data_IF_911036476671
#
_entry.id   IF_911036476671
#
_cell.length_a   1.000
_cell.length_b   1.000
_cell.length_c   1.000
_cell.angle_alpha   90.00
_cell.angle_beta   90.00
_cell.angle_gamma   90.00
#
_symmetry.space_group_name_H-M   'P 1'
#
loop_
_entity.id
_entity.type
_entity.pdbx_description
1 polymer ?
#
# COMPACT_ATOMS: atom_id res chain seq x y z
N UNK A 1 -20.16 17.44 38.40
CA UNK A 1 -20.46 15.95 37.69
C UNK A 1 -20.97 16.04 36.57
N UNK A 2 -19.81 15.14 35.91
CA UNK A 2 -19.75 15.11 34.00
C UNK A 2 -21.04 13.63 34.53
N UNK A 3 -21.95 14.90 33.58
CA UNK A 3 -23.30 13.91 32.59
C UNK A 3 -22.49 13.04 31.89
N UNK A 4 -22.21 11.72 31.68
CA UNK A 4 -22.15 10.54 30.97
C UNK A 4 -23.12 10.46 29.85
N UNK A 5 -23.34 10.50 28.91
CA UNK A 5 -24.49 10.24 28.06
C UNK A 5 -24.30 8.81 28.00
N UNK A 6 -25.57 8.01 27.89
CA UNK A 6 -25.07 6.69 27.94
C UNK A 6 -24.82 5.72 26.70
N UNK A 7 -23.64 4.89 26.78
CA UNK A 7 -23.18 4.39 25.90
C UNK A 7 -24.32 3.73 24.94
N UNK A 8 -24.60 3.69 23.47
CA UNK A 8 -25.77 3.39 22.42
C UNK A 8 -25.62 1.87 22.56
N UNK A 9 -26.68 0.94 22.87
CA UNK A 9 -27.09 -0.64 22.42
C UNK A 9 -25.73 -1.10 21.69
N UNK A 10 -25.13 -0.41 20.51
CA UNK A 10 -23.99 -0.79 19.19
C UNK A 10 -22.56 -0.71 20.35
N UNK A 11 -22.49 0.07 20.91
CA UNK A 11 -21.10 0.22 21.91
C UNK A 11 -21.03 -0.76 22.93
N UNK A 12 -22.42 -0.80 23.99
CA UNK A 12 -22.49 -2.07 24.56
C UNK A 12 -21.93 -3.16 24.43
N UNK A 13 -22.45 -3.83 22.94
CA UNK A 13 -22.77 -4.94 21.81
C UNK A 13 -21.11 -4.98 21.64
N UNK A 14 -20.75 -4.12 21.06
CA UNK A 14 -19.21 -4.20 20.86
C UNK A 14 -18.34 -4.63 22.15
N UNK A 15 -18.67 -3.82 22.91
CA UNK A 15 -17.41 -4.03 23.95
C UNK A 15 -17.68 -5.15 24.98
N UNK A 16 -18.98 -5.89 24.91
CA UNK A 16 -19.36 -7.36 25.26
C UNK A 16 -18.33 -8.28 24.92
N UNK A 17 -18.64 -7.99 22.94
CA UNK A 17 -18.01 -9.05 22.61
C UNK A 17 -16.49 -9.06 22.92
N UNK A 18 -15.69 -7.62 23.30
CA UNK A 18 -14.65 -7.67 23.73
C UNK A 18 -14.22 -8.11 25.20
N UNK A 19 -15.01 -8.29 25.57
CA UNK A 19 -14.66 -9.19 26.83
C UNK A 19 -14.80 -10.16 26.85
N UNK A 20 -15.25 -10.88 26.24
CA UNK A 20 -15.75 -12.15 25.96
C UNK A 20 -15.51 -12.82 24.79
N UNK A 21 -13.60 -12.68 24.37
CA UNK A 21 -13.17 -12.63 23.28
C UNK A 21 -13.39 -14.87 22.71
N UNK A 22 -13.37 -15.77 23.49
CA UNK A 22 -13.78 -17.04 23.33
C UNK A 22 -15.24 -16.75 22.36
N UNK A 23 -16.40 -16.45 23.03
CA UNK A 23 -17.77 -16.14 22.87
C UNK A 23 -18.00 -15.26 21.11
N UNK A 24 -16.81 -14.18 21.10
CA UNK A 24 -17.17 -13.62 19.58
C UNK A 24 -15.97 -14.13 18.95
N UNK A 25 -15.18 -14.93 19.37
CA UNK A 25 -14.36 -15.64 17.75
C UNK A 25 -15.11 -16.87 17.13
N UNK A 26 -16.09 -17.74 18.95
CA UNK A 26 -16.71 -18.56 17.70
C UNK A 26 -17.64 -18.10 17.37
N UNK A 27 -18.31 -16.80 17.30
CA UNK A 27 -19.35 -16.12 16.50
C UNK A 27 -19.04 -15.13 15.34
N UNK A 28 -17.72 -15.20 15.31
CA UNK A 28 -16.78 -14.13 14.36
C UNK A 28 -17.59 -14.46 12.93
N UNK A 29 -18.14 -15.28 12.67
CA UNK A 29 -18.63 -15.56 11.11
C UNK A 29 -20.14 -15.27 10.80
N UNK A 30 -20.79 -15.02 11.98
CA UNK A 30 -21.78 -14.90 12.18
C UNK A 30 -22.14 -13.28 12.50
N UNK A 31 -21.09 -12.53 13.12
CA UNK A 31 -21.14 -11.05 12.85
C UNK A 31 -21.76 -10.41 11.55
N UNK A 32 -22.57 -9.19 12.16
CA UNK A 32 -22.93 -8.48 10.75
C UNK A 32 -22.07 -7.61 10.55
N UNK A 33 -22.33 -7.47 9.28
CA UNK A 33 -20.90 -6.72 8.09
C UNK A 33 -20.79 -5.47 8.91
N UNK A 34 -21.96 -4.75 9.42
CA UNK A 34 -22.08 -3.42 10.11
C UNK A 34 -21.18 -3.47 11.05
N UNK A 35 -21.07 -4.34 11.98
CA UNK A 35 -20.45 -4.79 13.62
C UNK A 35 -19.07 -5.29 13.16
N UNK A 36 -18.49 -6.03 12.13
CA UNK A 36 -17.70 -6.52 11.59
C UNK A 36 -16.38 -5.51 11.67
N UNK A 37 -16.34 -4.36 10.85
CA UNK A 37 -15.22 -3.36 11.03
C UNK A 37 -15.23 -2.61 12.29
N UNK A 38 -16.10 -2.45 12.82
CA UNK A 38 -16.16 -1.39 13.76
C UNK A 38 -15.73 -2.04 15.21
N UNK A 39 -15.82 -3.46 15.55
CA UNK A 39 -15.48 -4.81 16.74
C UNK A 39 -13.92 -4.93 16.10
N UNK A 40 -13.88 -5.16 14.64
CA UNK A 40 -12.65 -5.26 14.48
C UNK A 40 -11.16 -4.28 15.42
N UNK A 41 -12.35 -2.76 14.57
CA UNK A 41 -11.36 -1.53 15.14
C UNK A 41 -10.38 -1.24 16.43
N UNK A 42 -11.97 -1.75 17.32
CA UNK A 42 -11.78 -2.06 18.51
C UNK A 42 -11.54 -2.80 19.24
N UNK A 43 -11.31 -4.41 18.58
CA UNK A 43 -10.24 -5.55 18.70
C UNK A 43 -8.97 -4.85 18.65
N UNK A 44 -8.26 -4.47 17.70
CA UNK A 44 -6.96 -3.93 17.13
C UNK A 44 -6.72 -2.55 18.01
N UNK A 45 -7.40 -1.07 18.61
CA UNK A 45 -7.47 -0.59 19.12
C UNK A 45 -6.67 -1.32 20.77
N UNK A 46 -7.76 -1.94 21.75
CA UNK A 46 -7.37 -3.10 22.36
C UNK A 46 -6.54 -3.74 22.63
N UNK A 47 -5.47 -4.29 21.51
CA UNK A 47 -4.80 -5.45 21.32
C UNK A 47 -5.14 -6.96 21.84
N UNK A 48 -6.63 -7.14 21.35
CA UNK A 48 -6.79 -8.36 21.46
C UNK A 48 -6.53 -9.25 20.06
N UNK A 49 -5.87 -9.03 20.37
CA UNK A 49 -4.74 -10.60 19.03
C UNK A 49 -5.37 -11.21 18.65
N UNK A 50 -5.83 -11.94 19.14
CA UNK A 50 -6.45 -13.45 19.43
C UNK A 50 -7.87 -13.47 18.50
N UNK A 51 -8.30 -11.90 19.07
CA UNK A 51 -9.60 -11.68 17.89
C UNK A 51 -9.26 -11.01 16.85
N UNK A 52 -8.24 -10.47 16.87
CA UNK A 52 -7.67 -9.70 15.19
C UNK A 52 -7.31 -10.76 14.57
N UNK A 53 -6.84 -11.70 14.81
CA UNK A 53 -6.73 -12.91 13.80
C UNK A 53 -8.04 -13.78 13.73
N UNK A 54 -8.49 -13.73 14.53
CA UNK A 54 -9.77 -14.53 14.15
C UNK A 54 -10.99 -13.95 13.32
N UNK A 55 -10.68 -12.08 12.99
CA UNK A 55 -11.46 -11.06 12.41
C UNK A 55 -10.57 -11.54 11.21
N UNK A 56 -9.68 -12.04 10.79
CA UNK A 56 -8.81 -11.39 9.50
C UNK A 56 -9.17 -12.59 9.07
N UNK A 57 -9.29 -13.76 9.90
CA UNK A 57 -9.32 -15.11 9.19
C UNK A 57 -10.83 -15.31 8.64
N UNK A 58 -11.62 -14.55 9.40
CA UNK A 58 -12.92 -14.60 8.84
C UNK A 58 -13.62 -13.32 8.15
N UNK A 59 -12.37 -12.89 7.02
CA UNK A 59 -12.75 -11.46 6.77
C UNK A 59 -13.63 -11.78 5.71
N UNK A 60 -14.93 -11.14 5.83
CA UNK A 60 -15.92 -10.99 4.64
C UNK A 60 -15.49 -10.16 3.43
N UNK A 61 -14.70 -9.82 3.34
CA UNK A 61 -14.26 -8.38 2.15
C UNK A 61 -13.18 -8.60 1.48
N UNK A 62 -12.74 -8.17 -0.12
CA UNK A 62 -12.11 -9.03 -0.95
C UNK A 62 -10.85 -7.50 -0.45
N UNK A 63 -11.25 -6.89 0.23
CA UNK A 63 -9.89 -5.74 0.42
C UNK A 63 -10.02 -5.64 2.23
N UNK A 64 -8.53 -5.79 2.19
CA UNK A 64 -8.15 -5.74 3.92
C UNK A 64 -7.16 -4.36 4.17
N UNK A 65 -7.65 -3.13 4.45
CA UNK A 65 -7.01 -2.17 4.24
C UNK A 65 -6.53 -1.87 5.85
N UNK A 66 -5.33 -2.39 6.40
CA UNK A 66 -4.68 -2.49 7.16
C UNK A 66 -4.20 -1.03 7.91
N UNK A 67 -3.85 -0.18 6.61
CA UNK A 67 -2.94 1.01 6.92
C UNK A 67 -4.05 1.84 7.32
N UNK A 68 -5.27 1.97 6.58
CA UNK A 68 -6.02 3.08 6.51
C UNK A 68 -6.79 2.87 8.00
N UNK A 69 -7.27 1.57 8.60
CA UNK A 69 -7.72 1.11 9.44
C UNK A 69 -7.17 1.25 11.54
N UNK A 70 -5.82 1.50 10.68
CA UNK A 70 -4.91 1.18 11.74
C UNK A 70 -3.65 2.51 11.75
N UNK A 71 -3.71 3.15 12.66
CA UNK A 71 -3.09 4.39 12.16
C UNK A 71 -1.02 4.22 12.77
N UNK A 72 -0.81 2.72 13.59
CA UNK A 72 -0.27 2.36 14.24
C UNK A 72 -0.37 1.32 15.19
N UNK A 73 -0.18 -0.13 14.11
CA UNK A 73 0.14 -0.96 14.62
C UNK A 73 1.42 -1.65 15.03
N UNK A 74 1.20 -2.70 16.59
CA UNK A 74 2.61 -2.95 17.34
C UNK A 74 2.41 -4.18 16.35
N UNK A 75 4.20 -4.65 16.77
CA UNK A 75 4.60 -5.91 16.21
C UNK A 75 3.49 -7.01 16.36
N UNK A 76 3.32 -7.47 17.71
CA UNK A 76 2.20 -8.50 17.53
C UNK A 76 1.12 -8.50 17.08
N UNK A 77 0.62 -7.55 17.20
CA UNK A 77 -1.08 -7.07 16.60
C UNK A 77 -0.84 -7.45 14.94
N UNK A 78 0.01 -6.75 14.22
CA UNK A 78 0.65 -6.89 12.75
C UNK A 78 0.68 -8.51 12.40
N UNK A 79 1.51 -9.13 13.38
CA UNK A 79 1.38 -10.24 13.49
C UNK A 79 0.03 -11.04 12.90
N UNK A 80 -0.29 -10.90 14.40
CA UNK A 80 -1.79 -11.69 14.22
C UNK A 80 -2.86 -11.18 13.18
N UNK A 81 -2.55 -10.22 12.35
CA UNK A 81 -3.60 -9.97 11.07
C UNK A 81 -2.67 -10.91 10.18
N UNK A 82 -1.46 -10.95 10.09
CA UNK A 82 -0.69 -11.82 8.98
C UNK A 82 -1.30 -13.32 9.41
N UNK A 83 -1.05 -13.65 10.61
CA UNK A 83 -1.56 -14.90 10.56
C UNK A 83 -3.16 -15.21 10.51
N UNK A 84 -3.78 -14.19 10.50
CA UNK A 84 -5.16 -14.22 10.21
C UNK A 84 -5.30 -14.28 8.60
N UNK A 85 -4.38 -13.72 8.12
CA UNK A 85 -4.64 -13.87 6.74
C UNK A 85 -4.17 -15.26 6.38
N UNK A 86 -3.52 -16.08 6.78
CA UNK A 86 -3.08 -17.59 6.64
C UNK A 86 -3.76 -18.44 7.00
N UNK A 87 -4.71 -18.11 8.09
CA UNK A 87 -5.31 -19.36 8.66
C UNK A 87 -6.42 -19.57 7.61
N UNK A 88 -6.81 -18.28 6.72
CA UNK A 88 -8.22 -18.55 5.70
C UNK A 88 -7.80 -19.86 4.96
N UNK A 89 -6.22 -20.47 4.69
CA UNK A 89 -6.01 -21.33 3.95
C UNK A 89 -6.18 -22.89 4.78
N UNK A 90 -6.35 -22.91 5.85
CA UNK A 90 -6.28 -24.12 6.89
C UNK A 90 -7.61 -24.27 7.11
N UNK A 91 -8.76 -23.89 7.01
CA UNK A 91 -9.77 -23.76 7.17
C UNK A 91 -10.60 -24.57 5.79
N UNK A 92 -10.80 -25.94 6.12
CA UNK A 92 -11.39 -26.33 5.30
C UNK A 92 -13.10 -26.10 5.71
N UNK A 93 -14.00 -25.01 4.97
CA UNK A 93 -15.25 -25.00 5.53
C UNK A 93 -16.04 -24.63 4.66
N UNK A 94 -17.39 -25.38 4.54
CA UNK A 94 -18.72 -25.48 4.18
C UNK A 94 -18.87 -24.36 2.59
N UNK A 95 -20.30 -24.80 2.25
CA UNK A 95 -20.24 -24.54 0.93
C UNK A 95 -21.09 -23.07 1.00
N UNK A 96 -21.32 -22.46 2.03
CA UNK A 96 -22.18 -21.66 2.13
C UNK A 96 -21.31 -20.03 2.11
N UNK A 97 -20.03 -20.28 2.39
CA UNK A 97 -19.02 -19.14 2.22
C UNK A 97 -18.81 -18.81 1.03
N UNK A 98 -19.10 -18.39 -0.20
CA UNK A 98 -18.17 -17.72 -1.48
C UNK A 98 -17.51 -16.79 -0.77
N UNK A 99 -16.04 -17.06 -0.44
CA UNK A 99 -15.27 -16.32 0.03
C UNK A 99 -13.66 -16.22 -1.21
N UNK A 100 -14.32 -15.29 -2.27
CA UNK A 100 -13.17 -14.78 -3.01
C UNK A 100 -11.41 -14.53 -2.45
N UNK A 101 -10.88 -14.85 -2.92
CA UNK A 101 -9.11 -14.45 -2.41
C UNK A 101 -9.36 -13.37 -2.51
N UNK A 102 -8.13 -12.62 -1.21
CA UNK A 102 -7.76 -11.37 -1.13
C UNK A 102 -7.65 -10.57 -2.71
N UNK A 103 -8.08 -9.76 -2.37
CA UNK A 103 -7.84 -9.51 -4.32
C UNK A 103 -6.76 -7.86 -3.60
N UNK A 104 -7.13 -7.26 -2.74
CA UNK A 104 -6.36 -6.36 -2.14
C UNK A 104 -6.00 -6.27 -1.05
N UNK A 105 -4.39 -5.43 -1.09
CA UNK A 105 -3.95 -5.63 0.24
C UNK A 105 -3.37 -4.19 0.68
N UNK A 106 -3.55 -3.66 1.43
CA UNK A 106 -2.88 -2.23 1.70
C UNK A 106 -2.35 -1.44 3.09
N UNK A 107 -1.19 -1.29 3.18
CA UNK A 107 -0.81 -0.84 4.50
C UNK A 107 -0.23 0.77 4.53
N UNK A 108 -0.25 1.41 5.82
CA UNK A 108 -0.04 2.98 5.31
C UNK A 108 1.01 3.25 6.61
N UNK A 109 1.59 4.44 6.57
CA UNK A 109 2.24 5.01 7.70
C UNK A 109 3.40 3.53 8.97
N UNK A 110 3.46 3.14 9.00
CA UNK A 110 4.12 2.25 9.69
C UNK A 110 5.53 1.77 8.51
N UNK A 111 6.10 1.94 9.85
CA UNK A 111 8.09 1.62 9.60
C UNK A 111 7.71 0.04 10.03
N UNK A 112 7.67 -0.47 8.65
CA UNK A 112 7.89 -2.09 8.46
C UNK A 112 9.10 -2.46 8.38
N UNK A 113 9.14 -3.29 9.89
CA UNK A 113 11.16 -3.82 10.01
C UNK A 113 11.13 -5.19 8.81
N UNK A 114 12.20 -5.55 8.86
CA UNK A 114 12.48 -6.38 7.67
C UNK A 114 11.84 -7.79 8.27
N UNK A 115 11.50 -7.85 9.35
CA UNK A 115 10.63 -9.28 10.01
C UNK A 115 9.61 -9.02 9.40
N UNK A 116 8.72 -7.90 9.55
CA UNK A 116 7.36 -7.56 9.19
C UNK A 116 7.15 -7.58 7.71
N UNK A 117 8.66 -7.30 6.90
CA UNK A 117 8.28 -7.74 5.37
C UNK A 117 8.41 -9.17 4.85
N UNK A 118 9.16 -9.70 5.69
CA UNK A 118 9.95 -11.16 5.60
C UNK A 118 8.26 -11.66 5.56
N UNK A 119 7.22 -11.65 7.02
CA UNK A 119 6.09 -12.20 7.40
C UNK A 119 5.13 -12.02 6.16
N UNK A 120 5.05 -10.88 5.16
CA UNK A 120 4.21 -10.50 4.36
C UNK A 120 4.80 -11.16 3.35
N UNK A 121 5.91 -11.84 2.57
CA UNK A 121 6.15 -11.90 1.22
C UNK A 121 6.11 -13.61 1.66
N UNK A 122 6.29 -14.34 2.53
CA UNK A 122 5.97 -15.94 2.96
C UNK A 122 4.20 -16.05 2.94
N UNK A 123 4.02 -14.87 3.47
CA UNK A 123 2.22 -15.22 3.15
C UNK A 123 1.49 -15.82 1.87
N UNK A 124 1.08 -17.04 1.86
CA UNK A 124 0.83 -17.68 0.73
C UNK A 124 -0.73 -17.56 0.33
N UNK A 125 -1.15 -16.75 1.08
CA UNK A 125 -2.66 -15.91 0.25
C UNK A 125 -2.58 -14.92 -0.56
N UNK A 126 -1.04 -14.17 -0.31
CA UNK A 126 -1.01 -12.89 -0.70
C UNK A 126 -0.78 -12.90 -2.38
N UNK A 127 -0.19 -14.47 -2.61
CA UNK A 127 0.18 -14.93 -3.91
C UNK A 127 -0.91 -14.57 -5.45
N UNK A 128 -2.13 -14.27 -4.91
CA UNK A 128 -3.16 -14.01 -6.10
C UNK A 128 -3.67 -12.66 -5.95
N UNK A 129 -3.15 -12.02 -5.65
CA UNK A 129 -3.02 -10.57 -5.33
C UNK A 129 -3.16 -9.51 -6.21
N UNK A 130 -4.35 -8.90 -6.36
CA UNK A 130 -4.73 -7.87 -7.93
C UNK A 130 -4.01 -6.50 -7.37
N UNK A 131 -4.29 -6.34 -6.12
CA UNK A 131 -3.94 -4.65 -5.60
C UNK A 131 -2.70 -4.46 -4.17
N UNK A 132 -1.38 -4.37 -4.42
CA UNK A 132 -0.96 -4.30 -3.33
C UNK A 132 -0.75 -2.71 -3.36
N UNK A 133 -0.63 -2.80 -1.97
CA UNK A 133 -0.35 -0.66 -1.67
C UNK A 133 0.77 -0.72 -0.32
N UNK A 134 1.54 -0.12 -0.22
CA UNK A 134 2.33 -0.35 0.90
C UNK A 134 2.83 1.55 0.66
N UNK A 135 2.04 2.36 1.89
CA UNK A 135 2.80 3.80 1.60
C UNK A 135 3.23 4.07 2.74
N UNK A 136 3.93 5.23 2.39
CA UNK A 136 4.39 5.64 3.98
C UNK A 136 5.63 5.01 4.34
N UNK A 137 5.84 3.78 4.11
CA UNK A 137 6.71 2.67 5.01
C UNK A 137 8.10 2.46 4.31
N UNK A 138 8.85 3.12 5.63
CA UNK A 138 10.29 3.31 5.17
C UNK A 138 10.97 1.85 4.88
N UNK A 139 11.35 2.11 3.45
CA UNK A 139 12.08 0.52 2.64
C UNK A 139 13.78 0.94 2.81
N UNK A 140 14.07 2.46 2.55
CA UNK A 140 15.44 2.95 2.92
C UNK A 140 16.46 2.04 3.42
N UNK A 141 16.08 2.13 4.94
CA UNK A 141 16.56 1.14 5.65
C UNK A 141 16.78 -0.59 5.63
N UNK A 142 15.64 -0.88 4.82
CA UNK A 142 15.38 -2.20 4.77
C UNK A 142 15.89 -3.04 3.80
N UNK A 143 16.22 -4.31 3.68
CA UNK A 143 16.63 -5.24 3.19
C UNK A 143 15.41 -4.96 1.71
N UNK A 144 15.40 -4.92 -0.05
CA UNK A 144 14.68 -4.95 -0.65
C UNK A 144 13.86 -6.69 -0.71
N UNK A 145 15.00 -7.38 -0.50
CA UNK A 145 14.53 -8.91 -0.92
C UNK A 145 13.56 -9.53 -0.56
N UNK A 146 12.56 -8.91 0.66
CA UNK A 146 11.84 -9.49 1.15
C UNK A 146 10.15 -8.99 0.03
N UNK A 147 10.55 -7.56 -0.10
CA UNK A 147 9.25 -6.83 -1.26
C UNK A 147 9.72 -7.39 -2.99
N UNK A 148 10.92 -7.32 -2.75
CA UNK A 148 11.37 -7.98 -4.42
C UNK A 148 10.33 -9.70 -4.46
N UNK A 149 10.71 -10.59 -3.55
CA UNK A 149 9.91 -11.68 -3.47
C UNK A 149 8.40 -11.61 -3.49
N UNK A 150 7.94 -10.39 -2.92
CA UNK A 150 6.77 -10.64 -2.62
C UNK A 150 6.44 -10.42 -4.15
N UNK A 151 6.50 -9.09 -5.09
CA UNK A 151 6.81 -8.56 -6.15
C UNK A 151 6.40 -9.82 -6.87
N UNK A 152 7.18 -10.64 -6.93
CA UNK A 152 7.57 -11.93 -7.78
C UNK A 152 6.75 -12.82 -7.89
N UNK A 153 6.24 -12.98 -6.83
CA UNK A 153 5.41 -14.23 -6.10
C UNK A 153 3.60 -13.69 -6.79
N UNK A 154 3.60 -12.40 -6.80
CA UNK A 154 2.26 -12.04 -7.34
C UNK A 154 2.51 -11.36 -8.76
N UNK A 155 3.39 -11.49 -9.57
CA UNK A 155 3.82 -10.74 -10.70
C UNK A 155 2.60 -10.98 -11.56
N UNK A 156 2.15 -12.41 -11.74
CA UNK A 156 1.15 -13.07 -12.63
C UNK A 156 -0.46 -11.93 -12.40
N UNK A 157 -1.00 -11.38 -10.76
CA UNK A 157 -2.28 -11.12 -10.63
C UNK A 157 -2.39 -10.45 -10.46
N UNK A 158 -0.79 -8.91 -10.16
CA UNK A 158 -0.73 -7.64 -10.03
C UNK A 158 -1.15 -6.78 -10.84
N UNK A 159 -2.44 -6.18 -10.88
CA UNK A 159 -3.03 -5.23 -11.48
C UNK A 159 -2.55 -3.70 -11.06
N UNK A 160 -2.10 -3.87 -9.86
CA UNK A 160 -2.05 -2.17 -9.30
C UNK A 160 -0.85 -2.32 -7.93
N UNK A 161 0.37 -1.40 -8.04
CA UNK A 161 1.10 -1.11 -7.25
C UNK A 161 1.35 0.60 -6.73
N UNK A 162 1.39 0.35 -5.12
CA UNK A 162 1.31 1.63 -4.92
C UNK A 162 2.32 1.93 -3.71
N UNK A 163 3.60 2.25 -4.02
CA UNK A 163 4.91 2.40 -3.31
C UNK A 163 5.00 3.77 -3.11
N UNK A 164 4.05 4.73 -2.85
CA UNK A 164 4.04 5.90 -2.62
C UNK A 164 4.92 6.38 -1.28
N UNK A 165 5.84 7.08 -0.88
CA UNK A 165 6.49 7.59 0.03
C UNK A 165 7.47 6.66 0.79
N UNK A 166 7.64 5.78 0.01
CA UNK A 166 8.17 4.75 0.99
C UNK A 166 9.98 4.80 1.26
N UNK A 167 10.32 6.23 0.62
CA UNK A 167 11.86 6.61 0.99
C UNK A 167 12.42 6.17 0.02
N UNK A 168 12.70 4.93 -0.97
CA UNK A 168 13.44 4.48 -1.86
C UNK A 168 14.15 5.46 -2.65
N UNK A 169 15.37 4.55 -3.23
CA UNK A 169 16.94 5.24 -3.93
C UNK A 169 16.91 4.72 -4.69
N UNK A 170 17.45 4.75 -5.87
CA UNK A 170 18.26 4.12 -6.92
C UNK A 170 18.64 2.35 -6.64
N UNK A 171 19.16 2.66 -5.32
CA UNK A 171 19.30 0.98 -5.19
C UNK A 171 18.57 0.42 -5.09
N UNK A 172 17.50 0.36 -4.10
CA UNK A 172 16.50 -0.59 -3.71
C UNK A 172 15.42 -0.47 -4.93
N UNK A 173 15.09 0.43 -5.66
CA UNK A 173 14.30 0.60 -7.26
C UNK A 173 15.40 -0.65 -8.12
N UNK A 174 16.74 -0.32 -8.05
CA UNK A 174 17.29 -1.38 -9.14
C UNK A 174 17.36 -3.10 -8.89
N UNK A 175 17.23 -3.02 -7.46
CA UNK A 175 16.65 -4.49 -7.30
C UNK A 175 15.27 -4.84 -7.39
N UNK A 176 14.36 -3.87 -7.24
CA UNK A 176 12.75 -4.56 -7.28
C UNK A 176 12.71 -4.62 -9.21
N UNK A 177 13.32 -3.72 -10.15
CA UNK A 177 12.89 -3.89 -12.09
C UNK A 177 13.09 -4.95 -12.12
N UNK A 178 13.99 -6.27 -11.85
CA UNK A 178 13.55 -7.78 -12.10
C UNK A 178 12.50 -8.13 -11.71
N UNK A 179 12.06 -7.85 -10.62
CA UNK A 179 10.34 -8.32 -10.43
C UNK A 179 9.17 -7.40 -10.59
N UNK A 180 9.56 -6.22 -10.74
CA UNK A 180 8.58 -5.53 -11.88
C UNK A 180 8.46 -5.58 -13.24
N UNK A 181 9.39 -5.79 -13.98
CA UNK A 181 9.41 -6.54 -15.15
C UNK A 181 8.87 -7.42 -15.51
N UNK A 182 8.22 -8.56 -14.77
CA UNK A 182 7.31 -9.70 -14.59
C UNK A 182 6.38 -9.16 -14.29
N UNK A 183 5.71 -8.29 -14.07
CA UNK A 183 4.58 -7.57 -13.57
C UNK A 183 3.71 -6.91 -15.02
N UNK A 184 3.62 -8.32 -15.96
CA UNK A 184 2.70 -7.67 -17.03
C UNK A 184 0.95 -7.38 -16.97
N UNK A 185 0.34 -7.83 -15.66
CA UNK A 185 -0.83 -7.51 -15.56
C UNK A 185 -1.12 -6.30 -15.38
N UNK A 186 -0.40 -5.01 -14.92
CA UNK A 186 0.25 -3.99 -14.44
C UNK A 186 -0.61 -2.95 -15.17
N UNK A 187 -1.63 -2.45 -14.43
CA UNK A 187 -2.35 -1.31 -14.95
C UNK A 187 -2.32 -0.13 -14.18
N UNK A 188 -1.98 0.47 -12.96
CA UNK A 188 -1.44 1.06 -12.32
C UNK A 188 -0.32 1.12 -11.31
N UNK A 189 0.47 2.28 -11.39
CA UNK A 189 1.70 1.94 -10.32
C UNK A 189 1.50 3.31 -9.68
N UNK A 190 2.30 3.37 -8.56
CA UNK A 190 2.27 4.84 -7.92
C UNK A 190 3.65 5.01 -6.87
N UNK A 191 4.67 5.56 -7.84
CA UNK A 191 5.64 5.83 -7.34
C UNK A 191 6.17 7.21 -6.46
N UNK A 192 5.22 8.09 -6.09
CA UNK A 192 5.67 8.94 -6.11
C UNK A 192 6.04 9.30 -4.54
N UNK A 193 7.28 10.24 -4.00
CA UNK A 193 7.33 10.68 -3.14
C UNK A 193 8.06 9.55 -2.62
N UNK A 194 9.29 9.15 -3.74
CA UNK A 194 10.21 8.58 -3.87
C UNK A 194 11.61 9.51 -4.21
N UNK A 195 13.10 9.21 -3.80
CA UNK A 195 14.09 9.49 -4.20
C UNK A 195 14.93 9.48 -5.26
N UNK A 196 14.12 9.28 -6.42
CA UNK A 196 14.78 8.68 -7.91
C UNK A 196 15.86 9.36 -8.76
N UNK A 197 16.45 9.13 -9.27
CA UNK A 197 17.33 9.55 -10.19
C UNK A 197 16.69 9.38 -11.55
N UNK A 198 17.16 10.90 -12.85
CA UNK A 198 16.77 10.40 -13.67
C UNK A 198 16.97 9.34 -14.77
N UNK A 199 18.41 8.82 -14.03
CA UNK A 199 18.81 7.06 -14.79
C UNK A 199 18.00 6.44 -14.24
N UNK A 200 17.65 6.06 -13.03
CA UNK A 200 16.83 4.89 -12.52
C UNK A 200 15.84 4.65 -13.47
N UNK A 201 15.23 6.21 -13.34
CA UNK A 201 13.90 6.36 -14.06
C UNK A 201 13.45 5.78 -15.22
N UNK A 202 15.08 6.08 -16.52
CA UNK A 202 15.18 5.42 -17.38
C UNK A 202 15.73 4.20 -17.78
N UNK A 203 15.90 3.43 -16.63
CA UNK A 203 16.33 2.08 -16.38
C UNK A 203 14.90 1.46 -16.12
N UNK A 204 14.08 2.08 -15.50
CA UNK A 204 13.00 1.86 -14.86
C UNK A 204 11.98 1.30 -16.28
N UNK A 205 11.86 2.34 -16.98
CA UNK A 205 11.11 2.50 -18.34
C UNK A 205 12.11 1.23 -19.50
N UNK A 206 12.96 1.42 -19.36
CA UNK A 206 13.60 0.68 -20.56
C UNK A 206 13.23 -1.15 -20.04
N UNK A 207 13.15 -1.43 -18.52
CA UNK A 207 12.95 -2.78 -18.23
C UNK A 207 11.16 -3.64 -17.96
N UNK A 208 10.60 -1.91 -18.27
CA UNK A 208 9.09 -1.98 -18.13
C UNK A 208 8.27 -2.00 -19.18
N UNK A 209 9.09 -2.19 -20.77
CA UNK A 209 8.57 -1.99 -21.70
C UNK A 209 7.11 -2.74 -21.96
N UNK A 210 7.14 -3.95 -21.44
CA UNK A 210 6.29 -4.98 -21.45
C UNK A 210 4.60 -4.67 -20.53
N UNK A 211 4.65 -3.26 -19.64
CA UNK A 211 3.43 -2.62 -19.14
C UNK A 211 2.81 -1.92 -20.30
N UNK A 212 2.17 -2.96 -21.22
CA UNK A 212 1.04 -2.90 -22.12
C UNK A 212 -0.14 -2.40 -21.64
N UNK A 213 -0.68 -2.77 -20.29
CA UNK A 213 -2.62 -2.17 -19.49
C UNK A 213 -2.26 -0.91 -19.10
N UNK A 214 -1.04 -0.30 -19.33
CA UNK A 214 -0.92 1.19 -18.27
C UNK A 214 -2.46 1.73 -18.48
N UNK A 215 -2.85 1.97 -17.31
CA UNK A 215 -3.78 3.40 -17.55
C UNK A 215 -2.97 4.32 -16.32
N UNK A 216 -2.52 4.53 -15.54
CA UNK A 216 -2.23 5.37 -14.80
C UNK A 216 -1.18 5.07 -14.06
N UNK A 217 -0.37 6.21 -14.53
CA UNK A 217 1.44 6.19 -13.57
C UNK A 217 1.99 7.40 -13.40
N UNK A 218 2.27 7.15 -12.14
CA UNK A 218 2.78 8.30 -11.27
C UNK A 218 4.00 8.30 -10.73
N UNK A 219 5.04 8.98 -10.71
CA UNK A 219 6.18 9.04 -10.85
C UNK A 219 7.00 9.98 -10.09
N UNK A 220 7.80 9.98 -9.24
CA UNK A 220 8.05 11.34 -8.27
C UNK A 220 9.08 12.37 -9.80
N UNK A 221 8.94 13.39 -9.20
CA UNK A 221 10.19 14.41 -9.97
C UNK A 221 10.90 14.02 -9.79
N UNK A 222 12.54 13.52 -10.63
CA UNK A 222 13.97 13.27 -10.54
C UNK A 222 14.85 14.46 -9.22
N UNK A 223 15.59 13.21 -8.78
CA UNK A 223 16.31 14.22 -7.30
C UNK A 223 17.21 15.35 -8.23
N UNK A 224 17.24 15.43 -9.17
CA UNK A 224 18.13 16.42 -10.13
C UNK A 224 16.87 17.61 -10.42
N UNK A 225 15.81 17.30 -9.69
CA UNK A 225 15.12 18.79 -10.23
C UNK A 225 15.55 19.52 -8.35
N UNK A 226 15.87 19.17 -7.32
CA UNK A 226 15.50 19.40 -6.24
C UNK A 226 17.63 19.73 -5.82
N UNK A 227 17.40 21.02 -5.41
CA UNK A 227 18.72 21.33 -4.77
C UNK A 227 18.92 20.88 -2.91
N UNK A 228 20.26 20.67 -2.93
CA UNK A 228 20.38 20.28 -1.07
C UNK A 228 19.92 19.92 -0.29
N UNK A 229 19.25 21.51 -0.58
CA UNK A 229 17.74 21.93 0.66
C UNK A 229 16.58 21.08 0.21
N UNK A 230 16.19 20.16 -0.41
CA UNK A 230 15.28 20.10 -1.34
C UNK A 230 14.08 20.75 -1.88
N UNK A 231 14.58 22.19 -1.67
CA UNK A 231 14.15 23.31 -2.58
C UNK A 231 13.66 22.69 -4.37
N UNK A 232 12.88 22.73 -5.02
CA UNK A 232 12.78 22.61 -6.52
C UNK A 232 13.35 23.61 -6.87
N UNK A 233 13.91 23.53 -8.19
CA UNK A 233 14.10 23.84 -9.39
C UNK A 233 13.16 23.80 -10.26
N UNK A 234 11.99 24.88 -10.42
CA UNK A 234 10.97 24.68 -11.40
C UNK A 234 11.68 24.77 -13.16
N UNK A 235 12.62 25.53 -13.31
CA UNK A 235 13.68 25.21 -14.50
C UNK A 235 13.73 23.63 -15.09
N UNK A 236 14.72 23.22 -14.26
CA UNK A 236 14.94 21.64 -14.46
C UNK A 236 13.71 20.93 -14.63
N UNK A 237 12.86 20.98 -13.56
CA UNK A 237 11.70 20.34 -13.65
C UNK A 237 10.97 20.43 -15.02
N UNK A 238 10.60 21.75 -15.59
CA UNK A 238 10.21 21.69 -16.78
C UNK A 238 10.86 21.65 -17.81
N UNK A 239 12.14 21.29 -17.89
CA UNK A 239 13.06 20.37 -18.60
C UNK A 239 12.63 18.74 -18.54
N UNK A 240 13.08 18.39 -17.43
CA UNK A 240 13.17 16.81 -17.05
C UNK A 240 11.86 16.16 -17.74
N UNK A 241 10.74 16.43 -16.85
CA UNK A 241 9.27 15.88 -17.23
C UNK A 241 8.83 15.50 -18.62
N UNK A 242 9.20 16.50 -18.92
CA UNK A 242 8.65 15.97 -20.43
C UNK A 242 9.56 15.24 -21.29
N UNK A 243 11.15 15.39 -21.60
CA UNK A 243 11.71 14.54 -21.52
C UNK A 243 11.39 13.01 -21.12
N UNK A 244 11.03 12.81 -19.59
CA UNK A 244 10.91 11.30 -18.93
C UNK A 244 9.65 10.95 -19.60
N UNK A 245 8.48 11.67 -19.89
CA UNK A 245 7.18 11.72 -20.43
C UNK A 245 7.23 10.99 -21.62
N UNK A 246 8.28 12.05 -22.65
CA UNK A 246 8.08 11.33 -24.19
C UNK A 246 9.21 10.30 -24.48
N UNK A 247 10.35 9.92 -23.76
CA UNK A 247 10.90 8.33 -23.49
C UNK A 247 9.69 7.62 -23.23
N UNK A 248 8.88 7.84 -22.08
CA UNK A 248 7.64 6.61 -21.57
C UNK A 248 6.83 6.29 -22.85
N UNK A 249 6.52 7.17 -23.20
CA UNK A 249 5.47 7.47 -24.97
C UNK A 249 6.04 6.99 -25.70
N UNK A 250 7.49 6.93 -26.33
CA UNK A 250 8.09 6.22 -26.95
C UNK A 250 7.89 4.45 -26.82
N UNK A 251 7.91 4.44 -25.57
CA UNK A 251 7.57 2.56 -24.90
C UNK A 251 6.20 2.57 -24.79
N UNK A 252 5.25 3.21 -24.18
CA UNK A 252 3.91 2.25 -23.98
C UNK A 252 3.03 3.84 -23.98
N UNK A 253 1.71 3.88 -24.44
CA UNK A 253 0.89 4.66 -24.31
C UNK A 253 -0.28 4.54 -23.41
N UNK A 254 0.23 4.99 -22.29
CA UNK A 254 -0.75 4.61 -21.02
C UNK A 254 -1.69 6.30 -21.08
N UNK A 255 -3.11 6.32 -20.31
CA UNK A 255 -4.06 7.05 -20.55
C UNK A 255 -3.42 8.49 -19.51
N UNK A 256 -2.52 7.70 -18.52
CA UNK A 256 -2.29 8.78 -17.81
C UNK A 256 -1.08 8.66 -17.48
N UNK A 257 -0.11 10.00 -17.68
CA UNK A 257 1.42 9.68 -16.66
C UNK A 257 1.47 10.93 -15.84
N UNK A 258 2.11 11.10 -14.78
CA UNK A 258 2.02 12.24 -13.79
C UNK A 258 3.75 12.18 -13.43
N UNK A 259 4.03 13.07 -13.09
CA UNK A 259 5.25 13.36 -12.64
C UNK A 259 5.09 14.72 -11.99
N UNK A 260 5.33 14.24 -10.19
CA UNK A 260 5.04 14.64 -9.12
C UNK A 260 5.99 15.27 -8.36
N UNK A 261 6.33 16.11 -7.95
CA UNK A 261 7.56 16.96 -6.89
C UNK A 261 6.40 16.30 -5.42
N UNK A 262 7.51 16.26 -4.65
CA UNK A 262 7.03 16.62 -3.07
C UNK A 262 6.35 17.63 -2.86
N UNK A 263 5.03 17.24 -2.17
CA UNK A 263 4.19 18.37 -1.59
C UNK A 263 4.81 19.33 -0.70
N UNK A 264 4.59 20.50 -1.06
CA UNK A 264 5.16 22.10 -0.66
C UNK A 264 4.29 22.35 0.83
N UNK A 265 5.87 22.18 1.82
CA UNK A 265 5.48 22.15 3.21
C UNK A 265 4.62 23.71 3.62
N UNK A 266 4.58 24.32 2.96
CA UNK A 266 4.01 25.55 2.91
C UNK A 266 2.31 26.05 2.62
N UNK A 267 2.29 25.21 1.49
CA UNK A 267 1.04 25.72 0.95
C UNK A 267 -0.04 24.16 0.64
N UNK A 268 1.28 22.61 1.16
CA UNK A 268 0.41 21.37 0.60
C UNK A 268 0.03 21.00 -0.61
N UNK A 269 0.54 21.92 -1.65
CA UNK A 269 0.10 21.88 -3.14
C UNK A 269 1.63 20.98 -4.06
N UNK A 270 1.63 19.93 -4.52
CA UNK A 270 3.05 19.69 -5.64
C UNK A 270 2.92 20.32 -6.84
N UNK A 271 3.81 20.60 -7.36
CA UNK A 271 4.14 20.71 -8.39
C UNK A 271 3.77 19.56 -9.82
N UNK A 272 3.27 19.33 -10.60
CA UNK A 272 3.17 18.32 -11.33
C UNK A 272 3.08 18.71 -13.00
N UNK A 273 3.52 17.46 -13.11
CA UNK A 273 3.26 17.73 -14.89
C UNK A 273 2.59 16.40 -15.76
N UNK A 274 1.60 16.89 -15.99
CA UNK A 274 1.02 15.68 -16.67
C UNK A 274 0.59 16.68 -18.15
N UNK A 275 -0.39 17.04 -18.70
CA UNK A 275 -0.85 17.60 -20.07
C UNK A 275 -0.38 18.69 -20.19
N UNK A 276 0.41 19.15 -19.07
CA UNK A 276 1.14 20.36 -19.22
C UNK A 276 1.52 20.49 -17.34
N UNK A 277 2.38 21.54 -17.48
CA UNK A 277 2.90 21.96 -15.95
C UNK A 277 1.80 22.94 -14.93
N UNK A 278 1.97 22.15 -13.88
CA UNK A 278 1.01 22.80 -13.18
C UNK A 278 1.93 23.06 -11.83
N UNK A 279 2.18 24.41 -11.32
CA UNK A 279 3.93 24.97 -10.29
C UNK A 279 2.99 25.12 -9.67
N UNK A 280 3.31 25.16 -7.71
CA UNK A 280 2.85 25.27 -6.95
C UNK A 280 3.55 27.07 -6.62
N UNK A 281 2.54 27.93 -6.65
CA UNK A 281 2.51 28.85 -6.06
C UNK A 281 3.42 29.49 -5.21
N UNK A 282 3.67 28.83 -3.96
CA UNK A 282 4.93 29.47 -3.46
C UNK A 282 6.69 28.91 -4.16
N UNK A 283 6.51 28.23 -5.23
CA UNK A 283 7.80 28.47 -5.76
C UNK A 283 7.41 28.82 -7.55
N UNK A 284 6.58 30.04 -7.82
CA UNK A 284 6.42 30.98 -9.08
C UNK A 284 7.03 31.97 -9.10
#
# INVERSE_FOLDING_TARGET
MSLQTPPTLLKQARQALLRNEELAISAVEQLPMELFTAVFQDAFKGRHNRMVKAMVAAWPFPCLPVGTLMKTPNLETFQAVLEGVDMQLARNFHPSCLRSPLESFSISGYFLTHYDLNCISRCQRLCELKHLAMRGVGLLATDSMPLKHLLETVAHTLQSLDLQGCGMEDSQLTDLIPALSRCTQLNKVNLYDNKFSVSILKDLLMHTANWSKMNGEQYPAPVECYDDFGVIDTEIFLYLCPELMDALRAQRQPKRIIFGTETCSQCGVRCVYDLGPRLCPCWQ
#
